data_IF_335801016832
#
_entry.id   IF_335801016832
#
_cell.length_a   1.000
_cell.length_b   1.000
_cell.length_c   1.000
_cell.angle_alpha   90.00
_cell.angle_beta   90.00
_cell.angle_gamma   90.00
#
_symmetry.space_group_name_H-M   'P 1'
#
loop_
_entity.id
_entity.type
_entity.pdbx_description
1 polymer ?
#
# COMPACT_ATOMS: atom_id res chain seq x y z
N UNK A 1 42.40 -6.72 -26.50
CA UNK A 1 41.20 -6.48 -26.59
C UNK A 1 40.28 -7.49 -25.84
N UNK A 2 41.12 -8.87 -25.53
CA UNK A 2 40.57 -10.15 -24.79
C UNK A 2 39.99 -10.09 -23.11
N UNK A 3 40.95 -8.98 -22.83
CA UNK A 3 41.36 -9.36 -21.28
C UNK A 3 40.47 -7.78 -20.61
N UNK A 4 39.28 -6.84 -21.54
CA UNK A 4 38.29 -6.36 -21.27
C UNK A 4 37.23 -6.65 -21.71
N UNK A 5 37.33 -7.86 -22.09
CA UNK A 5 35.70 -8.71 -23.02
C UNK A 5 35.17 -9.25 -22.26
N UNK A 6 36.13 -9.91 -21.12
CA UNK A 6 35.83 -11.12 -20.33
C UNK A 6 34.75 -10.55 -19.30
N UNK A 7 35.61 -9.98 -18.47
CA UNK A 7 34.40 -9.14 -17.33
C UNK A 7 33.24 -8.30 -17.78
N UNK A 8 33.12 -7.64 -18.80
CA UNK A 8 32.20 -7.03 -19.43
C UNK A 8 30.87 -7.99 -19.98
N UNK A 9 31.39 -9.13 -20.45
CA UNK A 9 30.88 -10.18 -20.55
C UNK A 9 30.06 -11.12 -19.81
N UNK A 10 30.60 -11.25 -18.68
CA UNK A 10 30.42 -11.65 -17.19
C UNK A 10 29.54 -10.99 -16.49
N UNK A 11 29.31 -9.28 -16.25
CA UNK A 11 28.95 -8.53 -15.69
C UNK A 11 27.30 -8.54 -16.39
N UNK A 12 27.58 -8.63 -18.25
CA UNK A 12 26.02 -8.86 -18.69
C UNK A 12 25.32 -10.35 -18.51
N UNK A 13 26.26 -11.27 -18.15
CA UNK A 13 25.51 -12.80 -18.09
C UNK A 13 25.05 -12.76 -16.49
N UNK A 14 25.66 -11.66 -15.34
CA UNK A 14 25.24 -11.82 -13.68
C UNK A 14 24.11 -10.88 -14.25
N UNK A 15 23.96 -9.83 -14.89
CA UNK A 15 22.74 -9.22 -14.93
C UNK A 15 21.50 -9.90 -15.48
N UNK A 16 21.56 -10.71 -16.62
CA UNK A 16 20.80 -11.38 -17.36
C UNK A 16 20.07 -12.53 -16.29
N UNK A 17 21.32 -13.18 -15.30
CA UNK A 17 20.70 -14.10 -14.44
C UNK A 17 19.82 -13.90 -13.49
N UNK A 18 20.28 -12.67 -12.71
CA UNK A 18 19.18 -11.73 -11.90
C UNK A 18 18.01 -11.43 -12.51
N UNK A 19 18.26 -10.62 -13.51
CA UNK A 19 16.95 -10.49 -14.65
C UNK A 19 15.76 -12.14 -14.57
N UNK A 20 16.50 -13.19 -15.10
CA UNK A 20 15.60 -14.29 -15.27
C UNK A 20 15.15 -14.49 -13.67
N UNK A 21 15.81 -14.40 -12.94
CA UNK A 21 15.33 -15.10 -11.76
C UNK A 21 14.38 -14.36 -10.87
N UNK A 22 14.77 -13.29 -11.17
CA UNK A 22 13.77 -11.73 -10.66
C UNK A 22 12.04 -12.31 -11.55
N UNK A 23 12.09 -12.65 -12.68
CA UNK A 23 11.30 -12.89 -13.81
C UNK A 23 10.50 -14.37 -13.27
N UNK A 24 11.20 -15.32 -13.10
CA UNK A 24 10.45 -16.51 -13.22
C UNK A 24 9.75 -16.07 -11.42
N UNK A 25 10.57 -15.62 -10.50
CA UNK A 25 9.84 -15.61 -9.42
C UNK A 25 8.63 -14.73 -9.10
N UNK A 26 7.70 -14.22 -10.19
CA UNK A 26 6.85 -13.14 -10.27
C UNK A 26 5.75 -13.68 -9.60
N UNK A 27 5.12 -12.75 -8.89
CA UNK A 27 3.93 -12.77 -7.99
C UNK A 27 2.79 -12.66 -8.73
N UNK A 28 1.84 -13.32 -9.86
CA UNK A 28 1.07 -13.30 -10.38
C UNK A 28 -0.36 -13.33 -9.57
N UNK A 29 -1.18 -12.24 -9.94
CA UNK A 29 -2.69 -12.33 -9.52
C UNK A 29 -3.45 -13.11 -10.07
N UNK A 30 -3.92 -13.81 -9.12
CA UNK A 30 -5.15 -15.25 -9.67
C UNK A 30 -5.94 -15.13 -8.75
N UNK A 31 -6.07 -15.30 -8.32
CA UNK A 31 -7.10 -14.98 -6.79
C UNK A 31 -6.96 -14.09 -5.15
N UNK A 32 -7.90 -13.91 -4.53
CA UNK A 32 -7.59 -13.03 -3.51
C UNK A 32 -6.78 -14.04 -2.58
N UNK A 33 -6.47 -15.37 -2.66
CA UNK A 33 -6.21 -16.25 -1.85
C UNK A 33 -4.35 -16.09 -2.39
N UNK A 34 -4.03 -16.17 -3.56
CA UNK A 34 -2.46 -15.58 -3.73
C UNK A 34 -1.95 -14.07 -3.14
N UNK A 35 -3.15 -12.96 -2.93
CA UNK A 35 -2.54 -11.92 -2.42
C UNK A 35 -2.53 -12.56 -0.85
N UNK A 36 -3.37 -13.24 0.00
CA UNK A 36 -3.41 -13.92 1.13
C UNK A 36 -1.61 -13.91 1.63
N UNK A 37 -1.65 -15.28 0.81
CA UNK A 37 -0.34 -15.98 0.93
C UNK A 37 0.89 -15.32 1.04
N UNK A 38 0.78 -14.12 -0.14
CA UNK A 38 2.17 -13.38 -0.35
C UNK A 38 2.35 -12.65 0.88
N UNK A 39 0.98 -11.91 1.18
CA UNK A 39 1.16 -11.20 2.55
C UNK A 39 1.44 -11.65 4.19
N UNK A 40 1.06 -13.69 4.22
CA UNK A 40 1.89 -13.98 4.74
C UNK A 40 3.10 -14.66 4.46
N UNK A 41 3.58 -14.63 3.80
CA UNK A 41 4.81 -15.03 3.60
C UNK A 41 5.80 -13.91 3.70
N UNK A 42 5.43 -12.43 3.44
CA UNK A 42 6.06 -11.32 3.47
C UNK A 42 5.89 -10.94 5.37
N UNK A 43 5.06 -11.52 5.50
CA UNK A 43 4.90 -11.11 7.52
C UNK A 43 5.65 -12.17 8.11
N UNK A 44 5.75 -13.53 7.72
CA UNK A 44 6.42 -14.31 8.35
C UNK A 44 7.60 -14.22 8.30
N UNK A 45 8.32 -13.93 6.79
CA UNK A 45 10.02 -13.77 7.34
C UNK A 45 10.27 -12.34 7.81
N UNK A 46 9.51 -11.18 8.46
CA UNK A 46 9.78 -10.24 8.79
C UNK A 46 10.66 -9.18 8.33
N UNK A 47 11.11 -9.57 7.06
CA UNK A 47 12.55 -8.28 6.32
C UNK A 47 11.61 -7.24 6.25
N UNK A 48 10.06 -7.27 5.49
CA UNK A 48 9.31 -5.63 5.35
C UNK A 48 9.43 -5.23 6.50
N UNK A 49 8.82 -5.39 7.72
CA UNK A 49 8.75 -5.10 8.88
C UNK A 49 10.10 -4.73 9.72
N UNK A 50 11.44 -5.33 8.99
CA UNK A 50 12.57 -5.21 9.96
C UNK A 50 13.29 -3.79 9.05
N UNK A 51 13.22 -3.35 7.43
CA UNK A 51 13.15 -2.60 7.04
C UNK A 51 12.58 -1.00 7.09
N UNK A 52 11.17 -1.50 6.84
CA UNK A 52 10.03 -0.78 6.70
C UNK A 52 9.47 -0.24 8.16
N UNK A 53 9.53 -0.65 9.17
CA UNK A 53 8.58 -0.47 10.06
C UNK A 53 6.88 -1.09 10.20
N UNK A 54 6.14 -0.73 11.11
CA UNK A 54 5.07 -1.11 11.45
C UNK A 54 4.31 -0.51 9.65
N UNK A 55 4.35 0.21 9.24
CA UNK A 55 3.77 0.87 8.17
C UNK A 55 4.19 0.05 6.58
N UNK A 56 3.47 -0.60 5.71
CA UNK A 56 4.32 -0.98 4.63
C UNK A 56 3.44 -0.05 3.68
N UNK A 57 2.95 1.18 3.71
CA UNK A 57 2.60 2.24 2.78
C UNK A 57 3.58 2.91 2.59
N UNK A 58 3.35 4.20 2.04
CA UNK A 58 4.48 4.85 1.45
C UNK A 58 4.45 6.35 2.26
N UNK A 59 5.39 6.92 2.46
CA UNK A 59 5.32 7.75 3.73
C UNK A 59 5.10 9.20 2.99
N UNK A 60 4.66 10.37 3.51
CA UNK A 60 4.87 12.05 3.10
C UNK A 60 5.91 12.53 3.62
N UNK A 61 6.16 13.35 2.52
CA UNK A 61 7.55 14.34 2.41
C UNK A 61 6.82 15.78 1.89
N UNK A 62 6.85 16.66 2.49
CA UNK A 62 6.20 18.22 2.43
C UNK A 62 7.43 19.03 1.43
N UNK A 63 8.59 18.44 1.59
CA UNK A 63 9.60 19.35 1.00
C UNK A 63 10.68 18.27 1.23
N UNK A 64 10.80 18.50 -0.36
CA UNK A 64 12.64 17.09 -0.96
C UNK A 64 13.59 18.08 -0.33
N UNK A 65 13.69 19.41 0.50
CA UNK A 65 15.26 19.93 0.69
C UNK A 65 15.40 19.59 1.84
N UNK A 66 14.38 18.82 3.08
CA UNK A 66 14.52 18.27 4.43
C UNK A 66 14.86 16.85 4.44
N UNK A 67 15.55 16.45 4.97
CA UNK A 67 15.76 14.86 5.28
C UNK A 67 14.68 14.40 5.73
N UNK A 68 13.50 13.89 5.44
CA UNK A 68 12.90 12.96 6.85
C UNK A 68 12.91 11.56 7.08
N UNK A 69 13.17 11.13 7.99
CA UNK A 69 13.32 9.45 8.10
C UNK A 69 12.56 9.03 7.86
N UNK A 70 12.74 7.73 6.72
CA UNK A 70 11.91 6.49 5.94
C UNK A 70 10.32 6.11 7.01
N UNK A 71 10.68 5.94 8.16
CA UNK A 71 9.76 5.66 9.01
C UNK A 71 9.06 6.50 9.68
N UNK A 72 9.52 7.58 9.56
CA UNK A 72 8.67 8.98 10.17
C UNK A 72 7.84 9.66 9.72
N UNK A 73 8.20 9.43 8.22
CA UNK A 73 7.91 9.93 6.44
C UNK A 73 6.32 8.99 6.58
N UNK A 74 6.18 7.94 7.06
CA UNK A 74 4.95 7.01 6.94
C UNK A 74 4.28 7.52 8.10
N UNK A 75 4.51 7.22 9.39
CA UNK A 75 4.00 8.07 10.67
C UNK A 75 3.29 9.44 10.02
N UNK A 76 3.78 10.67 9.53
CA UNK A 76 3.01 11.23 8.87
C UNK A 76 3.02 11.37 7.89
N UNK A 77 2.20 10.49 6.64
CA UNK A 77 1.39 9.99 6.00
C UNK A 77 -0.11 9.89 6.49
N UNK A 78 0.12 9.04 8.05
CA UNK A 78 -1.19 9.01 8.36
C UNK A 78 -1.81 9.84 8.99
N UNK A 79 -1.19 10.95 10.03
CA UNK A 79 -1.30 12.13 10.34
C UNK A 79 -1.69 13.49 8.72
N UNK A 80 -1.65 13.32 8.01
CA UNK A 80 -1.71 14.02 7.09
C UNK A 80 -3.27 13.79 6.43
N UNK A 81 -3.07 12.22 6.18
CA UNK A 81 -4.19 11.71 5.47
C UNK A 81 -5.72 12.02 6.38
N UNK A 82 -5.49 12.27 7.82
CA UNK A 82 -6.34 12.45 8.51
C UNK A 82 -6.95 13.58 8.68
N UNK A 83 -5.92 14.76 8.87
CA UNK A 83 -6.45 16.13 8.41
C UNK A 83 -7.09 15.75 7.07
N UNK A 84 -6.55 16.11 6.08
CA UNK A 84 -6.75 15.95 5.03
C UNK A 84 -8.24 15.79 4.54
N UNK A 85 -8.56 14.42 5.27
CA UNK A 85 -10.03 13.61 4.92
C UNK A 85 -10.83 14.30 6.14
N UNK A 86 -10.53 15.28 7.37
CA UNK A 86 -11.42 15.77 8.30
C UNK A 86 -11.67 14.18 9.44
N UNK A 87 -11.24 13.40 9.29
CA UNK A 87 -11.15 12.61 10.29
C UNK A 87 -11.17 13.15 11.82
N UNK A 88 -9.72 14.01 12.08
CA UNK A 88 -9.48 14.61 13.09
C UNK A 88 -10.85 15.67 14.16
N UNK A 89 -11.68 15.52 13.09
CA UNK A 89 -13.23 16.73 13.40
C UNK A 89 -14.33 15.26 14.33
N UNK A 90 -13.68 14.26 14.35
CA UNK A 90 -14.80 13.05 14.76
C UNK A 90 -14.53 12.87 16.25
N UNK A 91 -15.18 12.72 17.11
CA UNK A 91 -15.15 12.55 18.48
C UNK A 91 -14.86 11.17 18.73
N UNK A 92 -13.83 11.44 20.38
CA UNK A 92 -13.40 10.16 20.62
C UNK A 92 -14.33 9.69 20.89
N UNK A 93 -13.69 8.02 20.85
CA UNK A 93 -14.27 6.73 21.06
C UNK A 93 -15.38 6.46 19.28
N UNK A 94 -15.21 7.01 18.69
CA UNK A 94 -15.81 7.40 16.80
C UNK A 94 -15.10 5.59 16.76
N UNK A 95 -16.17 4.89 15.74
CA UNK A 95 -15.50 3.65 15.35
C UNK A 95 -15.44 3.49 14.00
N UNK A 96 -13.96 3.49 14.09
CA UNK A 96 -13.29 3.09 12.40
C UNK A 96 -13.06 1.67 12.30
N UNK A 97 -13.47 1.54 10.86
CA UNK A 97 -13.02 0.26 10.33
C UNK A 97 -11.60 0.59 9.37
N UNK A 98 -10.31 -0.25 10.13
CA UNK A 98 -9.15 0.01 9.01
C UNK A 98 -9.50 -1.36 8.04
N UNK A 99 -9.65 -0.81 6.46
CA UNK A 99 -9.83 -2.24 5.64
C UNK A 99 -8.54 -1.85 5.14
N UNK A 100 -7.98 -3.32 5.14
CA UNK A 100 -6.33 -3.72 4.75
C UNK A 100 -5.56 -3.04 5.89
N UNK A 101 -5.76 -3.81 7.00
CA UNK A 101 -4.66 -2.69 7.65
C UNK A 101 -3.04 -3.23 8.17
N UNK A 102 -2.87 -3.97 7.55
CA UNK A 102 -1.50 -4.97 7.65
C UNK A 102 -1.49 -5.80 8.83
N UNK A 103 -0.38 -5.18 9.54
CA UNK A 103 0.17 -5.46 10.73
C UNK A 103 -0.59 -4.03 11.41
N UNK A 104 -1.53 -3.39 11.50
CA UNK A 104 -2.18 -2.39 12.26
C UNK A 104 -1.05 -1.33 12.68
N UNK A 105 -0.26 -0.72 11.89
CA UNK A 105 0.33 0.32 11.97
C UNK A 105 -0.97 1.43 12.02
N UNK A 106 -1.57 1.77 11.18
CA UNK A 106 -1.78 3.06 10.93
C UNK A 106 -3.45 2.64 11.93
N UNK A 107 -3.89 1.55 12.18
CA UNK A 107 -5.17 1.22 13.29
C UNK A 107 -4.34 2.01 14.88
N UNK A 108 -3.11 1.44 14.89
CA UNK A 108 -2.49 2.12 16.42
C UNK A 108 -2.14 3.38 16.11
N UNK A 109 -1.69 4.21 15.58
CA UNK A 109 -2.13 5.38 15.23
C UNK A 109 -3.53 6.34 15.84
N UNK A 110 -4.51 6.17 14.97
CA UNK A 110 -5.82 6.35 14.66
C UNK A 110 -6.30 5.87 16.36
N UNK A 111 -6.32 4.48 17.17
CA UNK A 111 -6.27 4.67 18.01
C UNK A 111 -5.94 5.93 19.34
N UNK A 112 -4.59 5.69 19.18
CA UNK A 112 -3.39 6.57 20.48
C UNK A 112 -3.71 7.43 20.22
N UNK A 113 -3.51 8.69 19.08
CA UNK A 113 -3.48 9.79 18.58
C UNK A 113 -4.84 10.49 18.84
N UNK A 114 -5.91 9.44 17.96
CA UNK A 114 -7.27 10.26 17.77
C UNK A 114 -8.06 9.62 18.66
N UNK A 115 -7.89 8.56 19.44
CA UNK A 115 -8.78 8.02 20.97
C UNK A 115 -9.65 7.38 20.10
N UNK A 116 -9.75 6.63 18.73
CA UNK A 116 -10.59 5.78 18.29
C UNK A 116 -10.94 4.66 18.70
N UNK A 117 -11.74 4.00 18.38
CA UNK A 117 -12.26 2.70 18.59
C UNK A 117 -12.00 2.07 17.32
N UNK A 118 -10.86 0.99 17.18
CA UNK A 118 -10.37 0.71 15.30
C UNK A 118 -10.35 -0.70 15.32
N UNK A 119 -11.17 -1.71 14.12
CA UNK A 119 -11.17 -2.27 14.05
C UNK A 119 -10.87 -2.54 12.32
N UNK A 120 -8.93 -3.14 12.50
CA UNK A 120 -8.80 -3.55 11.61
C UNK A 120 -8.96 -4.96 10.78
N UNK A 121 -9.21 -5.36 9.38
CA UNK A 121 -9.16 -6.26 8.89
C UNK A 121 -8.33 -6.51 7.70
N UNK A 122 -7.75 -7.28 7.66
CA UNK A 122 -6.94 -8.18 6.49
C UNK A 122 -7.36 -9.62 6.69
N UNK A 123 -6.92 -10.05 4.86
CA UNK A 123 -7.26 -10.90 4.22
C UNK A 123 -6.17 -12.02 5.38
N UNK A 124 -5.06 -11.52 5.11
CA UNK A 124 -3.83 -12.45 5.82
C UNK A 124 -3.68 -13.09 7.31
N UNK A 125 -4.05 -14.10 7.79
CA UNK A 125 -4.02 -14.53 9.02
C UNK A 125 -2.79 -14.34 9.70
N UNK A 126 -1.69 -14.19 8.76
CA UNK A 126 0.15 -13.94 9.62
C UNK A 126 -0.31 -12.55 10.14
N UNK A 127 -0.78 -11.41 9.23
CA UNK A 127 -0.88 -10.13 9.46
C UNK A 127 -1.73 -9.95 10.98
N UNK A 128 -2.97 -10.29 11.00
CA UNK A 128 -3.75 -10.30 11.86
C UNK A 128 -3.18 -10.63 13.03
N UNK A 129 -2.44 -11.78 13.61
CA UNK A 129 -1.64 -12.61 14.48
C UNK A 129 0.09 -11.37 15.07
N UNK A 130 -0.05 -10.73 13.56
CA UNK A 130 1.35 -9.78 14.13
C UNK A 130 0.51 -8.57 14.83
N UNK A 131 -0.35 -7.70 14.07
CA UNK A 131 -0.67 -6.30 14.01
C UNK A 131 -1.55 -6.65 15.86
N UNK A 132 -2.13 -8.45 16.56
CA UNK A 132 -2.20 -8.51 17.82
C UNK A 132 -1.07 -8.42 18.57
N UNK A 133 0.15 -9.15 18.67
CA UNK A 133 1.38 -9.36 19.29
C UNK A 133 1.85 -7.86 19.25
N UNK A 134 1.71 -7.05 18.32
CA UNK A 134 2.45 -5.24 18.13
C UNK A 134 1.58 -4.67 18.74
N UNK A 135 -0.04 -4.67 19.06
CA UNK A 135 -0.81 -3.91 19.71
C UNK A 135 -0.69 -3.76 21.39
N UNK A 136 0.10 -2.60 22.25
CA UNK A 136 -0.37 -3.10 23.93
C UNK A 136 -1.32 -2.85 24.63
N UNK A 137 -1.40 -3.50 25.39
CA UNK A 137 -2.87 -3.61 26.31
C UNK A 137 -3.21 -2.24 26.52
N UNK A 138 -4.78 -2.18 26.17
CA UNK A 138 -5.53 -1.40 26.44
C UNK A 138 -5.21 -0.46 25.35
N UNK A 139 -4.99 -0.54 24.08
CA UNK A 139 -5.31 0.16 23.02
C UNK A 139 -6.39 0.02 22.33
N UNK A 140 -7.51 0.61 21.99
CA UNK A 140 -8.65 0.04 21.44
C UNK A 140 -8.53 -0.14 20.06
N UNK A 141 -7.94 -1.12 19.49
CA UNK A 141 -7.53 -1.98 18.43
C UNK A 141 -7.97 -3.13 18.43
N UNK A 142 -8.78 -3.86 17.73
CA UNK A 142 -9.36 -5.20 17.18
C UNK A 142 -8.91 -5.51 15.72
N UNK A 143 -8.60 -6.89 15.40
CA UNK A 143 -8.20 -6.90 14.24
C UNK A 143 -9.05 -8.54 14.03
N UNK A 144 -9.25 -8.68 12.61
CA UNK A 144 -10.14 -9.83 12.07
C UNK A 144 -9.42 -10.28 10.54
N UNK A 145 -9.47 -11.57 10.62
CA UNK A 145 -9.42 -12.00 8.96
C UNK A 145 -10.41 -12.06 8.63
N UNK A 146 -10.93 -10.70 7.64
CA UNK A 146 -11.90 -10.85 6.73
C UNK A 146 -11.37 -9.98 4.99
N UNK A 147 -11.86 -10.76 4.11
CA UNK A 147 -12.48 -10.11 2.48
C UNK A 147 -12.47 -8.67 2.79
N UNK A 148 -12.40 -7.81 1.94
CA UNK A 148 -12.55 -6.47 2.09
C UNK A 148 -13.75 -6.49 0.74
N UNK A 149 -13.88 -7.52 0.30
CA UNK A 149 -14.93 -7.84 -0.96
C UNK A 149 -16.10 -8.61 -0.08
N UNK A 150 -16.17 -8.91 1.20
CA UNK A 150 -17.13 -9.56 1.68
C UNK A 150 -17.39 -9.32 3.15
N UNK A 151 -17.56 -8.32 3.62
CA UNK A 151 -17.61 -7.67 4.69
C UNK A 151 -18.87 -8.04 5.87
N UNK A 152 -18.39 -8.72 6.70
CA UNK A 152 -19.43 -9.72 7.87
C UNK A 152 -19.98 -8.43 8.91
N UNK A 153 -19.92 -7.34 8.58
CA UNK A 153 -20.21 -6.18 9.32
C UNK A 153 -22.30 -5.82 9.24
N UNK A 154 -23.13 -5.51 10.18
CA UNK A 154 -24.42 -4.60 9.78
C UNK A 154 -23.80 -3.15 8.71
N UNK A 155 -24.89 -2.79 8.45
CA UNK A 155 -25.04 -1.70 7.43
C UNK A 155 -24.66 -0.33 8.42
N UNK A 156 -24.23 0.61 8.23
CA UNK A 156 -23.32 1.60 8.92
C UNK A 156 -23.08 1.10 10.33
N UNK A 157 -22.45 0.58 10.51
CA UNK A 157 -21.79 -0.17 11.72
C UNK A 157 -20.38 0.84 12.01
N UNK A 158 -20.21 2.18 11.10
CA UNK A 158 -18.87 2.76 11.53
C UNK A 158 -18.99 3.86 11.06
N UNK A 159 -18.42 4.68 12.03
CA UNK A 159 -18.65 6.57 12.31
C UNK A 159 -17.24 7.03 10.56
N UNK A 160 -16.47 6.42 10.58
CA UNK A 160 -15.46 6.56 9.39
C UNK A 160 -15.16 4.68 8.85
N UNK A 161 -14.57 4.55 7.52
CA UNK A 161 -13.86 3.91 6.96
C UNK A 161 -12.60 4.45 6.92
N UNK A 162 -11.51 3.73 6.64
CA UNK A 162 -10.25 4.10 6.80
C UNK A 162 -9.27 2.70 5.82
N UNK A 163 -8.76 2.87 4.52
CA UNK A 163 -8.29 2.46 3.54
C UNK A 163 -6.99 2.94 3.01
N UNK A 164 -5.50 1.75 3.12
CA UNK A 164 -4.60 2.83 2.54
C UNK A 164 -3.82 1.88 1.99
N UNK A 165 -3.36 1.90 0.34
CA UNK A 165 -2.75 0.96 0.07
C UNK A 165 -3.13 -0.96 -0.18
N UNK A 166 -4.76 -0.80 0.02
CA UNK A 166 -5.33 -2.00 -0.55
C UNK A 166 -6.21 -2.42 -1.28
N UNK A 167 -6.86 -1.25 -1.96
CA UNK A 167 -7.63 -1.01 -2.89
C UNK A 167 -7.34 -1.52 -4.75
N UNK A 168 -5.66 -1.55 -4.33
CA UNK A 168 -4.89 -2.17 -5.70
C UNK A 168 -4.84 -3.06 -6.19
N UNK A 169 -4.80 -4.20 -4.54
CA UNK A 169 -5.28 -5.69 -4.93
C UNK A 169 -6.14 -6.35 -5.04
N UNK A 170 -7.45 -5.75 -5.05
CA UNK A 170 -8.85 -5.46 -5.15
C UNK A 170 -9.14 -5.78 -6.78
N UNK A 171 -9.29 -6.84 -7.24
CA UNK A 171 -10.28 -7.11 -8.34
C UNK A 171 -11.21 -6.75 -9.25
N UNK A 172 -12.24 -6.41 -7.83
CA UNK A 172 -13.68 -5.40 -8.57
C UNK A 172 -13.43 -4.33 -7.20
N UNK A 173 -13.07 -3.58 -8.07
CA UNK A 173 -13.01 -1.73 -7.44
C UNK A 173 -14.40 -1.33 -6.64
N UNK A 174 -15.42 -2.17 -7.62
CA UNK A 174 -16.50 -1.15 -7.23
C UNK A 174 -17.46 -2.55 -6.40
N UNK A 175 -17.05 -3.02 -6.35
CA UNK A 175 -17.43 -3.99 -4.95
C UNK A 175 -17.00 -3.73 -3.50
N UNK A 176 -15.64 -3.25 -4.06
CA UNK A 176 -14.55 -3.09 -2.70
C UNK A 176 -15.26 -1.38 -2.22
N UNK A 177 -15.48 -0.61 -3.00
CA UNK A 177 -16.53 0.57 -2.59
C UNK A 177 -17.98 0.86 -2.40
N UNK A 178 -18.53 -0.24 -2.66
CA UNK A 178 -20.25 -0.96 -2.16
C UNK A 178 -19.75 -1.55 -0.93
N UNK A 179 -18.75 -2.54 -0.85
CA UNK A 179 -18.79 -3.12 0.89
C UNK A 179 -18.23 -1.98 1.97
N UNK A 180 -17.29 -1.07 1.38
CA UNK A 180 -17.09 -0.04 2.07
C UNK A 180 -18.19 1.37 2.90
N UNK A 181 -18.73 1.64 1.55
CA UNK A 181 -20.09 2.69 1.94
C UNK A 181 -20.86 1.87 2.35
N UNK A 182 -21.38 0.46 2.07
CA UNK A 182 -22.26 -0.46 3.46
C UNK A 182 -22.45 -0.27 4.83
N UNK A 183 -21.25 -0.26 5.16
CA UNK A 183 -20.79 -0.61 6.28
C UNK A 183 -20.40 1.15 6.86
N UNK A 184 -20.51 2.50 6.10
CA UNK A 184 -20.15 3.41 6.64
C UNK A 184 -21.74 3.97 7.03
N UNK A 185 -21.76 4.92 8.30
CA UNK A 185 -23.15 4.80 8.64
C UNK A 185 -23.99 6.22 7.69
N UNK A 186 -24.62 6.70 7.80
CA UNK A 186 -25.17 8.22 7.06
C UNK A 186 -24.34 9.21 7.85
N UNK A 187 -23.89 10.06 6.84
CA UNK A 187 -22.77 11.26 7.24
C UNK A 187 -21.90 10.89 7.88
N UNK A 188 -21.29 9.52 8.07
CA UNK A 188 -19.80 9.49 8.03
C UNK A 188 -18.52 9.60 7.00
N UNK A 189 -17.03 9.14 7.24
CA UNK A 189 -16.23 9.69 6.68
C UNK A 189 -15.18 8.80 6.45
N UNK A 190 -15.46 8.70 4.79
CA UNK A 190 -14.74 7.78 4.44
C UNK A 190 -12.93 8.45 3.69
N UNK A 191 -12.09 7.58 4.10
CA UNK A 191 -10.63 8.25 4.01
C UNK A 191 -9.98 7.02 3.05
N UNK A 192 -10.05 7.41 1.77
CA UNK A 192 -8.89 6.30 1.55
C UNK A 192 -7.99 6.45 0.53
N UNK A 193 -6.62 5.90 0.60
CA UNK A 193 -5.16 6.37 -0.59
C UNK A 193 -4.83 5.42 -0.93
N UNK A 194 -4.69 5.41 -2.46
CA UNK A 194 -4.33 4.16 -2.86
C UNK A 194 -3.18 4.38 -4.42
N UNK A 195 -2.75 3.39 -5.00
CA UNK A 195 -2.09 3.35 -6.30
C UNK A 195 -3.43 3.29 -7.28
N UNK A 196 -2.31 4.36 -7.89
CA UNK A 196 -3.55 4.52 -9.76
C UNK A 196 -2.56 4.49 -10.76
N UNK A 197 -2.82 4.36 -11.89
CA UNK A 197 -2.91 4.35 -13.48
C UNK A 197 -2.97 5.88 -13.35
N UNK A 198 -2.19 6.47 -14.03
CA UNK A 198 -2.88 7.77 -15.15
C UNK A 198 -4.11 7.17 -15.98
N UNK A 199 -4.87 8.22 -16.50
CA UNK A 199 -5.75 7.71 -17.39
C UNK A 199 -5.07 7.27 -18.72
N UNK A 200 -5.16 5.75 -18.95
CA UNK A 200 -4.79 5.05 -19.92
C UNK A 200 -5.25 5.10 -21.00
N UNK A 201 -6.74 5.76 -21.21
CA UNK A 201 -7.43 5.81 -22.16
C UNK A 201 -6.93 7.42 -23.04
N UNK A 202 -6.83 8.17 -22.10
CA UNK A 202 -7.04 9.68 -22.14
C UNK A 202 -5.08 9.57 -23.01
N UNK A 203 -4.50 9.25 -21.93
CA UNK A 203 -3.33 9.19 -22.29
C UNK A 203 -2.42 7.10 -22.74
N UNK A 204 -2.34 7.02 -24.02
CA UNK A 204 -2.30 5.83 -23.96
C UNK A 204 -0.35 5.43 -23.65
N UNK A 205 -0.37 4.27 -22.99
CA UNK A 205 1.12 3.88 -22.53
C UNK A 205 1.38 3.19 -23.87
N UNK A 206 2.88 3.85 -23.86
CA UNK A 206 3.97 3.17 -24.88
C UNK A 206 4.39 2.00 -25.17
N UNK A 207 4.85 1.63 -25.74
CA UNK A 207 5.58 -0.04 -25.89
C UNK A 207 6.21 -0.46 -24.49
N UNK A 208 7.28 0.42 -24.31
CA UNK A 208 7.76 0.38 -22.89
C UNK A 208 6.88 0.84 -21.54
N UNK A 209 6.29 1.87 -21.08
CA UNK A 209 5.04 1.86 -20.47
C UNK A 209 4.38 0.37 -20.35
N UNK A 210 4.04 -0.27 -21.31
CA UNK A 210 3.20 -1.43 -21.26
C UNK A 210 3.90 -2.45 -20.51
N UNK A 211 5.05 -2.63 -21.05
CA UNK A 211 5.86 -3.60 -20.25
C UNK A 211 6.02 -3.56 -18.79
N UNK A 212 6.40 -2.11 -18.32
CA UNK A 212 6.51 -1.44 -17.24
C UNK A 212 4.90 -2.25 -16.01
N UNK A 213 4.16 -1.58 -16.79
CA UNK A 213 2.36 -1.90 -16.12
C UNK A 213 2.64 -3.46 -15.57
N UNK A 214 2.74 -4.24 -16.82
CA UNK A 214 2.89 -5.95 -17.25
C UNK A 214 4.15 -6.34 -15.90
N UNK A 215 5.21 -5.64 -15.66
CA UNK A 215 6.11 -6.20 -14.23
C UNK A 215 5.14 -6.00 -13.09
N UNK A 216 4.77 -4.40 -12.87
CA UNK A 216 4.22 -4.02 -11.84
C UNK A 216 3.10 -4.82 -11.21
N UNK A 217 2.11 -5.41 -11.82
CA UNK A 217 1.23 -5.89 -11.73
C UNK A 217 1.81 -7.21 -11.31
N UNK A 218 2.61 -7.97 -12.20
CA UNK A 218 3.27 -9.49 -12.02
C UNK A 218 4.22 -9.40 -10.95
N UNK A 219 4.79 -8.39 -10.04
CA UNK A 219 5.54 -9.00 -9.24
C UNK A 219 5.24 -8.87 -7.70
N UNK A 220 3.99 -7.89 -7.58
CA UNK A 220 3.19 -7.72 -6.35
C UNK A 220 1.98 -8.29 -6.38
N UNK A 221 1.31 -9.14 -6.97
CA UNK A 221 0.14 -9.68 -6.72
C UNK A 221 -1.02 -8.65 -7.20
N UNK A 222 -0.99 -7.65 -8.07
CA UNK A 222 -1.71 -6.44 -7.99
C UNK A 222 -2.70 -7.07 -9.41
N UNK A 223 -4.59 -7.06 -9.64
CA UNK A 223 -5.00 -7.49 -10.71
C UNK A 223 -5.05 -6.45 -11.68
N UNK A 224 -5.64 -5.39 -11.10
CA UNK A 224 -5.38 -3.93 -12.41
C UNK A 224 -4.98 -2.37 -11.20
N UNK A 225 -4.40 -1.76 -12.13
CA UNK A 225 -4.56 -0.73 -11.84
C UNK A 225 -6.21 0.67 -12.83
N UNK A 226 -6.46 1.30 -11.91
CA UNK A 226 -7.33 2.27 -12.86
C UNK A 226 -6.97 3.63 -12.39
N UNK A 227 -7.24 4.52 -12.88
CA UNK A 227 -7.05 5.73 -12.79
C UNK A 227 -7.93 6.79 -11.66
N UNK A 228 -7.02 7.46 -10.80
CA UNK A 228 -7.74 8.07 -10.19
C UNK A 228 -9.68 8.64 -10.48
N UNK A 229 -9.64 9.42 -11.73
CA UNK A 229 -10.87 9.74 -11.97
C UNK A 229 -11.94 8.69 -12.11
N UNK A 230 -11.38 6.90 -12.82
CA UNK A 230 -12.19 6.45 -12.52
C UNK A 230 -12.58 5.77 -10.83
N UNK A 231 -11.76 5.51 -10.42
CA UNK A 231 -11.56 5.51 -8.86
C UNK A 231 -12.96 5.98 -8.83
N UNK A 232 -12.40 7.70 -8.59
CA UNK A 232 -13.35 8.78 -8.05
C UNK A 232 -14.95 8.42 -8.34
N UNK A 233 -15.23 8.44 -9.85
CA UNK A 233 -16.23 8.11 -10.76
C UNK A 233 -17.00 6.85 -9.74
N UNK A 234 -16.28 5.55 -9.97
CA UNK A 234 -16.68 4.32 -8.51
C UNK A 234 -17.48 4.92 -7.63
N UNK A 235 -16.65 5.91 -6.91
CA UNK A 235 -17.21 6.25 -5.54
C UNK A 235 -18.60 7.17 -5.49
N UNK A 236 -18.50 7.83 -6.48
CA UNK A 236 -19.65 9.22 -6.77
C UNK A 236 -21.01 8.04 -7.24
N UNK A 237 -21.01 7.15 -8.48
CA UNK A 237 -21.87 6.39 -8.25
C UNK A 237 -22.45 5.68 -7.54
N UNK A 238 -21.75 5.24 -6.61
CA UNK A 238 -22.60 4.40 -5.83
C UNK A 238 -23.53 4.74 -4.94
N UNK A 239 -24.63 3.96 -4.78
CA UNK A 239 -25.95 4.55 -3.74
C UNK A 239 -26.02 4.75 -2.29
N UNK A 240 -24.73 4.60 -1.77
CA UNK A 240 -24.37 4.79 -0.26
C UNK A 240 -23.44 6.19 -0.46
N UNK A 241 -23.22 6.78 -1.66
CA UNK A 241 -22.11 8.27 -1.42
C UNK A 241 -22.89 9.48 -1.14
N UNK A 242 -23.19 9.58 0.01
CA UNK A 242 -23.59 10.98 0.14
C UNK A 242 -22.47 12.19 0.17
N UNK A 243 -22.63 13.39 -1.09
CA UNK A 243 -22.07 14.26 -1.05
C UNK A 243 -21.43 14.24 -1.98
N UNK A 244 -20.08 15.47 -2.00
CA UNK A 244 -18.94 15.22 -3.32
C UNK A 244 -17.54 14.65 -2.79
N UNK A 245 -17.54 13.89 -3.81
CA UNK A 245 -16.22 13.00 -3.61
C UNK A 245 -15.25 14.06 -4.31
N UNK A 246 -14.12 14.16 -3.54
CA UNK A 246 -12.87 15.01 -3.45
C UNK A 246 -11.65 13.74 -3.25
N UNK A 247 -11.00 14.12 -4.43
CA UNK A 247 -9.82 13.10 -4.93
C UNK A 247 -8.95 13.85 -5.60
N UNK A 248 -7.12 13.78 -4.91
CA UNK A 248 -6.06 13.94 -5.27
C UNK A 248 -5.05 13.60 -5.85
N UNK A 249 -4.21 13.80 -6.31
CA UNK A 249 -3.48 13.16 -6.52
C UNK A 249 -1.89 13.54 -5.37
N UNK A 250 -0.95 12.97 -4.49
CA UNK A 250 -0.50 13.03 -3.31
C UNK A 250 1.44 12.07 -4.30
N UNK A 251 1.35 12.08 -5.49
CA UNK A 251 2.56 11.59 -5.67
C UNK A 251 3.67 12.54 -5.50
N UNK A 252 3.03 13.94 -5.44
CA UNK A 252 4.87 14.68 -5.15
C UNK A 252 5.29 14.74 -3.75
N UNK A 253 4.30 14.15 -2.72
CA UNK A 253 4.77 13.78 -1.37
C UNK A 253 4.77 12.45 -0.74
N UNK A 254 4.92 11.31 -1.99
CA UNK A 254 4.86 10.01 -1.61
C UNK A 254 5.68 9.46 -2.86
N UNK A 255 6.16 9.52 -3.93
CA UNK A 255 7.60 9.34 -4.66
C UNK A 255 8.51 8.87 -4.00
N UNK A 256 9.14 10.32 -2.93
CA UNK A 256 10.15 10.06 -2.71
C UNK A 256 10.72 8.78 -1.83
N UNK A 257 9.42 7.67 -1.31
CA UNK A 257 9.46 7.09 -0.63
C UNK A 257 10.03 5.32 -1.61
N UNK A 258 10.09 4.98 -2.73
CA UNK A 258 10.60 4.63 -3.62
C UNK A 258 12.07 4.90 -3.32
N UNK A 259 12.68 5.51 -3.55
CA UNK A 259 13.98 6.17 -3.41
C UNK A 259 14.82 5.72 -2.46
N UNK A 260 14.28 6.15 -1.17
CA UNK A 260 14.18 6.09 0.47
C UNK A 260 14.00 4.83 1.00
N UNK A 261 13.25 3.51 0.26
CA UNK A 261 13.11 2.53 0.87
C UNK A 261 14.65 1.55 0.36
N UNK A 262 15.37 1.72 -0.60
CA UNK A 262 16.04 1.57 -1.11
C UNK A 262 17.72 2.26 -0.28
N UNK A 263 17.75 3.33 0.06
CA UNK A 263 18.88 3.83 1.18
C UNK A 263 18.47 3.36 2.30
N UNK A 264 16.94 2.90 2.71
CA UNK A 264 16.82 2.32 4.28
C UNK A 264 18.04 1.26 3.74
N UNK A 265 17.49 0.15 3.28
CA UNK A 265 18.34 -1.02 3.40
C UNK A 265 19.72 -0.57 3.48
N UNK A 266 20.57 0.52 2.66
CA UNK A 266 21.94 0.45 2.98
C UNK A 266 22.21 1.42 4.18
N UNK A 267 21.26 2.28 4.85
CA UNK A 267 21.33 2.72 5.81
C UNK A 267 20.92 1.92 6.98
N UNK A 268 20.75 0.88 7.10
CA UNK A 268 19.96 -0.48 7.74
C UNK A 268 20.66 -1.63 7.92
N UNK A 269 21.47 -1.98 7.16
CA UNK A 269 22.13 -3.43 6.35
C UNK A 269 21.80 -4.60 7.70
N UNK A 270 22.26 -4.09 9.31
CA UNK A 270 21.87 -4.83 10.02
C UNK A 270 20.31 -5.99 10.03
N UNK A 271 19.26 -5.27 9.69
CA UNK A 271 18.17 -5.52 9.48
C UNK A 271 17.37 -6.53 8.22
N UNK A 272 18.50 -6.30 7.41
CA UNK A 272 18.53 -7.61 6.54
C UNK A 272 19.71 -8.59 7.02
N UNK A 273 20.66 -8.12 7.36
CA UNK A 273 22.12 -9.45 7.57
C UNK A 273 21.46 -10.74 8.63
N UNK A 274 20.82 -9.99 9.88
CA UNK A 274 20.59 -10.43 10.86
C UNK A 274 19.03 -11.32 10.85
N UNK A 275 18.71 -11.67 8.99
CA UNK A 275 17.70 -12.48 8.95
C UNK A 275 18.21 -13.67 8.44
N UNK A 276 19.79 -13.91 7.80
CA UNK A 276 20.54 -14.46 7.32
C UNK A 276 19.76 -14.18 5.64
N UNK A 277 21.08 -15.12 5.09
CA UNK A 277 21.31 -15.38 3.82
C UNK A 277 20.20 -15.24 2.53
N UNK A 278 18.73 -15.74 3.23
CA UNK A 278 17.64 -15.84 2.44
C UNK A 278 17.21 -14.40 2.05
N UNK A 279 17.40 -13.47 3.39
CA UNK A 279 16.72 -12.39 3.52
C UNK A 279 17.77 -11.00 2.07
N UNK A 280 18.87 -11.38 2.68
CA UNK A 280 19.93 -10.54 1.59
C UNK A 280 19.29 -11.14 -0.07
N UNK A 281 18.87 -11.98 -0.79
CA UNK A 281 19.13 -12.54 -2.06
C UNK A 281 17.49 -12.07 -2.16
N UNK A 282 16.39 -12.31 -1.04
CA UNK A 282 15.10 -11.74 -1.23
C UNK A 282 15.29 -10.26 -1.52
N UNK A 283 15.87 -9.26 -0.26
CA UNK A 283 15.96 -7.98 -0.73
C UNK A 283 16.22 -7.35 -2.11
N UNK A 284 17.61 -7.96 -2.69
CA UNK A 284 18.26 -7.85 -4.10
C UNK A 284 17.52 -8.13 -4.98
N UNK A 285 16.10 -9.22 -4.74
CA UNK A 285 15.19 -9.36 -5.78
C UNK A 285 14.33 -8.30 -5.66
N UNK A 286 13.66 -7.65 -5.03
CA UNK A 286 13.23 -6.62 -4.54
C UNK A 286 13.27 -5.07 -5.45
N UNK A 287 14.97 -5.01 -5.64
CA UNK A 287 15.11 -3.68 -6.03
C UNK A 287 14.80 -3.26 -7.51
N UNK A 288 14.90 -4.12 -8.60
CA UNK A 288 14.29 -3.95 -9.55
C UNK A 288 12.80 -3.65 -9.64
N UNK A 289 12.08 -4.03 -9.03
CA UNK A 289 10.71 -3.52 -8.41
C UNK A 289 10.59 -2.33 -8.25
N UNK A 290 11.31 -1.96 -7.25
CA UNK A 290 11.36 -0.59 -6.64
C UNK A 290 12.03 0.19 -7.61
N UNK A 291 12.58 0.08 -8.24
CA UNK A 291 13.49 1.32 -9.21
C UNK A 291 12.29 1.17 -10.24
N UNK A 292 11.49 -0.19 -10.84
CA UNK A 292 10.24 0.41 -12.15
C UNK A 292 9.45 1.10 -11.11
N UNK A 293 8.99 1.01 -9.93
CA UNK A 293 8.05 2.21 -9.15
C UNK A 293 8.70 3.28 -9.15
N UNK A 294 9.60 3.15 -8.88
CA UNK A 294 9.90 4.95 -8.65
C UNK A 294 10.48 5.63 -10.25
N UNK A 295 10.57 4.67 -11.27
CA UNK A 295 10.51 5.72 -12.51
C UNK A 295 9.19 5.56 -12.84
N UNK A 296 7.98 4.52 -12.73
CA UNK A 296 6.67 4.89 -13.20
C UNK A 296 5.66 6.39 -12.65
N UNK A 297 6.17 6.12 -10.67
CA UNK A 297 5.88 7.44 -10.50
C UNK A 297 6.15 8.50 -10.69
N UNK A 298 7.36 8.76 -11.34
CA UNK A 298 8.38 9.93 -10.88
C UNK A 298 8.18 10.19 -13.13
N UNK A 299 7.24 9.44 -13.68
CA UNK A 299 6.95 9.59 -15.26
C UNK A 299 5.46 9.93 -15.49
N UNK A 300 4.72 10.02 -14.21
CA UNK A 300 3.16 9.66 -13.80
C UNK A 300 2.34 8.60 -14.58
N UNK A 301 3.23 7.50 -14.48
CA UNK A 301 2.47 6.69 -15.44
C UNK A 301 2.04 5.45 -14.47
N UNK A 302 2.25 5.89 -12.86
CA UNK A 302 1.15 5.58 -11.88
C UNK A 302 1.19 7.05 -11.18
N UNK A 303 0.66 6.65 -9.99
CA UNK A 303 -0.05 7.76 -9.35
C UNK A 303 -0.65 7.39 -8.21
N UNK A 304 -0.60 8.51 -7.12
CA UNK A 304 -0.66 7.99 -6.00
C UNK A 304 -2.02 8.86 -5.17
N UNK A 305 -3.82 8.29 -5.67
CA UNK A 305 -4.41 8.64 -5.34
C UNK A 305 -5.03 8.84 -3.90
N UNK A 306 -5.58 9.79 -3.17
CA UNK A 306 -6.39 10.19 -2.04
C UNK A 306 -7.57 10.40 -2.24
N UNK A 307 -8.47 10.11 -1.78
CA UNK A 307 -9.92 9.60 -1.54
C UNK A 307 -10.90 10.05 -0.45
N UNK A 308 -11.69 10.83 -0.66
CA UNK A 308 -12.65 11.09 0.55
C UNK A 308 -13.92 11.57 -0.12
N UNK A 309 -14.97 11.23 1.05
CA UNK A 309 -16.42 11.44 0.54
C UNK A 309 -17.00 11.41 2.17
N UNK A 310 -18.34 11.68 2.04
CA UNK A 310 -19.33 11.52 3.37
C UNK A 310 -20.59 10.17 2.60
N UNK A 311 -20.75 9.49 3.62
CA UNK A 311 -21.98 7.87 3.61
C UNK A 311 -23.23 8.84 3.55
#
# INVERSE_FOLDING_TARGET
MLKFFLPFLLIILFLLTLFIIWRINARKYVTSDTVASAYDAWTQDKLLERLWGEHIHLGFYPTRKKYIDFRKAKVQFVHELVKWSGLDKLPKGSRILDVGCGIGGSSRILAKYYGFNVTGITISPAQVKRARELTPSGLNCNFQVMDALDLKFEDGSFDAIWSVEAGAHMNDKAKFVDEMLRNLRPGGYLALADWNSRDLRAYPPSFLEKLVLKQLLEQWVHPNFISINDFSNILRINKNSAGKVISENWNSYTNPSWYESIIEGIRRPYSILSLGPAAIVKSIREIPTIILMNWSFRKGLMEFGVYKCRG
#
